data_IF_500189006947
#
_entry.id   IF_500189006947
#
_cell.length_a   1.000
_cell.length_b   1.000
_cell.length_c   1.000
_cell.angle_alpha   90.00
_cell.angle_beta   90.00
_cell.angle_gamma   90.00
#
_symmetry.space_group_name_H-M   'P 1'
#
loop_
_entity.id
_entity.type
_entity.pdbx_description
1 polymer ?
#
# COMPACT_ATOMS: atom_id res chain seq x y z
N UNK A 1 -13.44 -3.79 9.12
CA UNK A 1 -13.38 -2.55 7.68
C UNK A 1 -13.54 -2.91 6.49
N UNK A 2 -14.51 -2.22 5.48
CA UNK A 2 -15.18 -2.38 4.17
C UNK A 2 -13.97 -1.68 2.77
N UNK A 3 -13.62 -1.74 2.43
CA UNK A 3 -13.59 -1.38 0.68
C UNK A 3 -14.41 -1.39 -0.17
N UNK A 4 -15.20 -0.62 -1.26
CA UNK A 4 -15.96 -0.44 -2.07
C UNK A 4 -15.28 0.19 -3.48
N UNK A 5 -14.84 -0.58 -4.64
CA UNK A 5 -14.09 -0.31 -5.56
C UNK A 5 -14.97 -0.26 -6.92
N UNK A 6 -15.02 1.15 -7.36
CA UNK A 6 -15.25 1.87 -8.72
C UNK A 6 -14.15 0.79 -9.73
N UNK A 7 -14.61 -0.15 -10.50
CA UNK A 7 -13.95 -0.10 -11.57
C UNK A 7 -14.44 -0.30 -13.06
N UNK A 8 -13.89 -0.64 -13.45
CA UNK A 8 -14.39 -1.34 -15.27
C UNK A 8 -13.87 -2.85 -15.49
N UNK A 9 -13.12 -3.19 -14.91
CA UNK A 9 -12.20 -4.63 -14.56
C UNK A 9 -12.49 -5.38 -13.22
N UNK A 10 -13.62 -5.56 -12.99
CA UNK A 10 -13.46 -6.55 -11.43
C UNK A 10 -12.80 -7.64 -11.09
N UNK A 11 -12.85 -8.26 -12.47
CA UNK A 11 -11.88 -9.70 -13.08
C UNK A 11 -10.67 -9.54 -12.46
N UNK A 12 -9.67 -8.48 -12.26
CA UNK A 12 -8.72 -8.36 -12.11
C UNK A 12 -8.53 -8.81 -10.25
N UNK A 13 -9.60 -8.58 -9.86
CA UNK A 13 -9.41 -8.56 -7.93
C UNK A 13 -9.54 -10.07 -7.68
N UNK A 14 -10.14 -10.71 -8.72
CA UNK A 14 -10.49 -12.42 -8.50
C UNK A 14 -9.29 -13.09 -7.88
N UNK A 15 -7.89 -13.20 -8.10
CA UNK A 15 -6.87 -13.78 -8.42
C UNK A 15 -6.38 -13.51 -6.93
N UNK A 16 -6.21 -11.78 -6.19
CA UNK A 16 -5.97 -11.44 -5.15
C UNK A 16 -6.98 -11.76 -3.97
N UNK A 17 -8.05 -11.66 -4.76
CA UNK A 17 -9.15 -12.05 -3.26
C UNK A 17 -8.82 -13.86 -3.29
N UNK A 18 -8.49 -14.53 -3.75
CA UNK A 18 -8.22 -16.03 -4.05
C UNK A 18 -7.14 -16.83 -3.56
N UNK A 19 -5.74 -15.82 -2.91
CA UNK A 19 -4.55 -16.39 -2.95
C UNK A 19 -3.89 -15.25 -2.06
N UNK A 20 -3.15 -16.50 -1.40
CA UNK A 20 -1.87 -16.02 -0.55
C UNK A 20 -2.47 -15.77 0.74
N UNK A 21 -1.73 -14.83 1.22
CA UNK A 21 -1.96 -14.72 2.95
C UNK A 21 -3.79 -13.57 2.73
N UNK A 22 -3.76 -12.28 2.02
CA UNK A 22 -4.88 -11.95 1.75
C UNK A 22 -6.25 -12.34 1.80
N UNK A 23 -6.48 -13.42 0.86
CA UNK A 23 -7.41 -14.57 0.68
C UNK A 23 -8.40 -14.73 2.73
N UNK A 24 -7.36 -14.86 3.63
CA UNK A 24 -7.41 -15.36 4.71
C UNK A 24 -8.19 -13.61 5.84
N UNK A 25 -7.84 -12.93 5.49
CA UNK A 25 -8.32 -11.07 5.42
C UNK A 25 -9.74 -11.39 5.09
N UNK A 26 -10.11 -11.41 4.03
CA UNK A 26 -11.63 -11.66 3.45
C UNK A 26 -12.61 -12.84 3.54
N UNK A 27 -11.80 -13.73 4.00
CA UNK A 27 -12.47 -14.97 4.31
C UNK A 27 -12.88 -15.06 5.37
N UNK A 28 -12.30 -14.54 6.39
CA UNK A 28 -12.64 -14.03 8.23
C UNK A 28 -13.48 -12.70 8.37
N UNK A 29 -13.73 -12.08 7.26
CA UNK A 29 -14.22 -10.94 7.45
C UNK A 29 -13.42 -9.60 7.90
N UNK A 30 -11.92 -9.85 8.12
CA UNK A 30 -11.50 -9.02 8.73
C UNK A 30 -11.38 -7.62 7.74
N UNK A 31 -11.54 -7.79 6.52
CA UNK A 31 -11.90 -7.09 4.99
C UNK A 31 -12.79 -7.54 4.33
N UNK A 32 -13.86 -6.85 4.56
CA UNK A 32 -14.90 -7.18 3.68
C UNK A 32 -14.56 -5.84 2.18
N UNK A 33 -14.92 -6.57 0.88
CA UNK A 33 -14.35 -5.32 -0.17
C UNK A 33 -15.98 -6.03 -1.20
N UNK A 34 -16.11 -4.99 -1.59
CA UNK A 34 -17.21 -4.98 -2.70
C UNK A 34 -16.90 -4.31 -3.92
N UNK A 35 -17.14 -4.96 -5.53
CA UNK A 35 -16.29 -4.72 -6.27
C UNK A 35 -17.85 -4.05 -7.36
N UNK A 36 -17.82 -2.94 -7.92
CA UNK A 36 -18.87 -2.08 -8.64
C UNK A 36 -18.31 -2.03 -10.13
N UNK A 37 -18.73 -2.59 -10.81
CA UNK A 37 -18.97 -2.61 -12.53
C UNK A 37 -19.16 -1.17 -12.85
N UNK A 38 -18.18 -0.19 -13.29
CA UNK A 38 -18.82 0.81 -13.49
C UNK A 38 -19.92 1.19 -14.39
N UNK A 39 -19.75 0.07 -15.73
CA UNK A 39 -20.90 -0.24 -16.76
C UNK A 39 -21.84 -0.30 -16.24
N UNK A 40 -22.17 -0.39 -15.25
CA UNK A 40 -24.00 -1.08 -14.69
C UNK A 40 -24.37 0.22 -14.39
N UNK A 41 -23.67 1.63 -14.08
CA UNK A 41 -24.55 2.46 -13.95
C UNK A 41 -24.44 4.04 -14.86
N UNK A 42 -24.44 3.22 -16.27
CA UNK A 42 -24.87 3.54 -17.44
C UNK A 42 -25.85 3.36 -18.63
N UNK A 43 -26.68 4.34 -19.04
CA UNK A 43 -27.50 4.41 -20.08
C UNK A 43 -27.08 3.89 -21.77
N UNK A 44 -28.13 2.86 -22.02
CA UNK A 44 -28.22 3.08 -23.38
C UNK A 44 -27.46 1.49 -23.60
N UNK A 45 -27.18 0.93 -25.00
CA UNK A 45 -27.19 -0.52 -25.73
C UNK A 45 -25.51 -0.24 -25.38
N UNK A 46 -24.79 0.78 -25.51
CA UNK A 46 -23.19 0.71 -25.57
C UNK A 46 -23.21 0.86 -23.98
N UNK A 47 -23.16 0.94 -22.85
CA UNK A 47 -22.71 1.22 -21.81
C UNK A 47 -21.30 1.92 -21.55
N UNK A 48 -21.84 3.18 -22.50
CA UNK A 48 -20.20 4.35 -22.61
C UNK A 48 -20.39 4.87 -20.79
N UNK A 49 -18.67 4.64 -20.50
CA UNK A 49 -18.48 5.04 -19.38
C UNK A 49 -17.20 6.18 -19.81
N UNK A 50 -17.08 6.69 -20.98
CA UNK A 50 -16.50 7.97 -21.78
C UNK A 50 -16.54 8.44 -22.55
N UNK A 51 -15.70 9.50 -22.55
CA UNK A 51 -16.07 10.13 -23.90
C UNK A 51 -14.81 10.94 -24.72
N UNK A 52 -14.70 11.85 -25.35
CA UNK A 52 -13.31 12.35 -25.85
C UNK A 52 -13.07 13.53 -25.33
N UNK A 53 -11.94 14.19 -24.69
CA UNK A 53 -11.72 15.26 -23.71
C UNK A 53 -12.18 16.65 -24.34
N UNK A 54 -12.94 17.85 -23.93
CA UNK A 54 -13.01 19.03 -24.60
C UNK A 54 -12.00 19.92 -24.75
N UNK A 55 -11.71 20.45 -25.65
CA UNK A 55 -10.45 20.72 -26.54
C UNK A 55 -9.37 19.94 -27.08
N UNK A 56 -9.81 18.80 -27.61
CA UNK A 56 -9.32 17.55 -28.70
C UNK A 56 -7.80 17.16 -27.58
N UNK A 57 -7.51 16.15 -28.31
CA UNK A 57 -6.09 15.43 -28.07
C UNK A 57 -6.71 14.12 -28.21
N UNK A 58 -5.84 13.10 -27.61
CA UNK A 58 -5.10 11.44 -27.77
C UNK A 58 -6.31 11.04 -26.63
N UNK A 59 -7.17 9.86 -26.71
CA UNK A 59 -7.73 9.53 -25.63
C UNK A 59 -8.84 9.50 -25.35
N UNK A 60 -9.31 9.43 -23.95
CA UNK A 60 -10.63 9.48 -23.56
C UNK A 60 -10.89 9.34 -22.24
N UNK A 61 -11.86 10.32 -21.39
CA UNK A 61 -12.00 10.77 -20.54
C UNK A 61 -12.96 10.47 -19.71
N UNK A 62 -13.27 9.71 -18.09
CA UNK A 62 -14.44 8.67 -17.82
C UNK A 62 -15.26 9.97 -17.19
N UNK A 63 -16.95 9.71 -17.88
CA UNK A 63 -17.67 10.37 -17.85
C UNK A 63 -17.90 10.55 -16.48
N UNK A 64 -18.42 12.10 -15.67
CA UNK A 64 -18.54 12.18 -14.07
C UNK A 64 -20.21 11.50 -14.06
N UNK A 65 -21.08 11.46 -14.61
CA UNK A 65 -22.72 10.85 -14.35
C UNK A 65 -22.79 9.61 -14.21
N UNK A 66 -21.77 8.59 -14.54
CA UNK A 66 -22.13 7.38 -14.31
C UNK A 66 -20.67 7.35 -12.98
N UNK A 67 -19.99 7.69 -12.91
CA UNK A 67 -19.33 7.47 -11.77
C UNK A 67 -20.03 8.69 -10.49
N UNK A 68 -20.98 8.98 -10.60
CA UNK A 68 -21.53 9.50 -9.82
C UNK A 68 -23.00 9.05 -8.78
N UNK A 69 -23.83 8.36 -9.92
CA UNK A 69 -24.37 7.06 -10.11
C UNK A 69 -23.63 6.10 -9.48
N UNK A 70 -22.85 5.56 -9.31
CA UNK A 70 -22.12 4.47 -8.95
C UNK A 70 -22.03 4.70 -7.20
N UNK A 71 -20.99 5.84 -7.24
CA UNK A 71 -20.55 6.74 -5.70
C UNK A 71 -22.21 6.28 -5.27
N UNK A 72 -23.28 7.31 -5.50
CA UNK A 72 -24.45 6.89 -4.93
C UNK A 72 -25.37 6.02 -4.65
N UNK A 73 -25.06 4.94 -5.47
CA UNK A 73 -25.28 3.78 -5.02
C UNK A 73 -24.66 2.85 -3.53
N UNK A 74 -23.27 3.23 -3.77
CA UNK A 74 -22.43 2.58 -3.08
C UNK A 74 -22.86 3.25 -1.96
N UNK A 75 -22.61 4.57 -1.60
CA UNK A 75 -23.48 5.49 -0.46
C UNK A 75 -24.84 4.70 0.01
N UNK A 76 -25.25 4.59 -0.50
CA UNK A 76 -27.06 4.10 -0.36
C UNK A 76 -26.68 2.59 0.35
N UNK A 77 -25.91 2.01 -0.27
CA UNK A 77 -25.71 0.08 -0.24
C UNK A 77 -25.14 0.16 1.48
N UNK A 78 -24.37 1.50 1.63
CA UNK A 78 -23.51 1.45 2.86
C UNK A 78 -24.33 1.64 4.10
N UNK A 79 -25.03 2.71 3.62
CA UNK A 79 -26.07 3.48 4.57
C UNK A 79 -26.78 2.11 5.16
N UNK A 80 -27.51 1.60 4.26
CA UNK A 80 -28.75 0.38 4.71
C UNK A 80 -28.01 -0.88 5.57
N UNK A 81 -25.87 -0.62 5.33
CA UNK A 81 -25.91 -1.89 5.94
C UNK A 81 -25.33 -0.96 7.69
N UNK A 82 -24.96 0.05 7.56
CA UNK A 82 -24.24 0.96 8.83
C UNK A 82 -24.34 2.22 8.10
N UNK A 83 -25.03 2.99 9.24
CA UNK A 83 -25.57 4.41 8.60
C UNK A 83 -24.37 5.19 9.29
N UNK A 84 -23.37 4.71 9.22
CA UNK A 84 -22.12 5.82 10.19
C UNK A 84 -21.11 5.22 8.74
N UNK A 85 -21.38 4.47 8.06
CA UNK A 85 -20.45 4.20 7.29
C UNK A 85 -20.07 4.68 6.07
N UNK A 86 -21.31 5.81 5.69
CA UNK A 86 -21.50 6.25 4.55
C UNK A 86 -20.71 7.91 4.69
N UNK A 87 -19.95 7.86 5.71
CA UNK A 87 -18.81 9.02 5.58
C UNK A 87 -17.38 8.65 5.37
N UNK A 88 -17.19 7.31 4.66
CA UNK A 88 -16.20 6.98 4.72
C UNK A 88 -15.56 8.04 3.47
N UNK A 89 -14.15 8.25 2.97
CA UNK A 89 -13.49 9.39 2.13
C UNK A 89 -13.56 7.83 0.84
N UNK A 90 -13.86 8.77 -0.26
CA UNK A 90 -13.74 8.62 -1.33
C UNK A 90 -12.09 8.86 -1.86
N UNK A 91 -11.49 7.79 -2.30
CA UNK A 91 -9.92 7.40 -2.86
C UNK A 91 -9.81 7.74 -4.51
N UNK A 92 -8.93 8.38 -4.74
CA UNK A 92 -8.74 8.28 -6.35
C UNK A 92 -7.06 8.09 -6.27
N UNK A 93 -7.16 6.95 -7.23
CA UNK A 93 -5.25 6.81 -7.48
C UNK A 93 -5.18 7.61 -8.70
N UNK A 94 -3.75 8.20 -8.24
CA UNK A 94 -3.68 9.80 -9.66
C UNK A 94 -2.17 10.07 -9.29
N UNK A 95 -1.48 10.30 -10.21
CA UNK A 95 -0.20 10.27 -9.94
C UNK A 95 0.20 11.75 -9.25
N UNK A 96 -0.96 12.38 -9.15
CA UNK A 96 -0.66 14.34 -8.63
C UNK A 96 -1.10 13.64 -6.83
N UNK A 97 -1.37 12.60 -6.69
CA UNK A 97 -1.68 12.15 -5.19
C UNK A 97 -0.81 12.27 -4.49
N UNK A 98 -0.85 12.12 -2.89
CA UNK A 98 0.08 11.76 -2.00
C UNK A 98 0.68 10.44 -2.09
N UNK A 99 2.32 10.42 -2.33
CA UNK A 99 2.90 9.09 -2.31
C UNK A 99 2.23 7.80 -0.51
N UNK A 100 1.63 6.95 -1.69
CA UNK A 100 1.49 5.96 -0.43
C UNK A 100 2.76 5.90 0.47
N UNK A 101 2.56 5.80 2.06
CA UNK A 101 3.99 5.36 2.33
C UNK A 101 3.49 4.18 3.34
N UNK A 102 4.22 3.78 4.46
CA UNK A 102 3.82 2.65 5.27
C UNK A 102 2.75 3.29 6.84
N UNK A 103 3.38 4.51 7.11
CA UNK A 103 2.88 5.72 7.86
C UNK A 103 1.23 5.43 7.75
N UNK A 104 1.22 5.88 6.12
CA UNK A 104 -0.61 5.90 5.72
C UNK A 104 -1.28 4.60 5.23
N UNK A 105 -0.52 3.39 5.52
CA UNK A 105 -1.30 2.03 5.15
C UNK A 105 -1.31 1.52 6.30
N UNK A 106 -0.85 2.21 8.19
CA UNK A 106 -0.95 2.14 9.42
C UNK A 106 -2.40 2.84 9.50
N UNK A 107 -2.62 4.02 9.14
CA UNK A 107 -3.62 5.13 9.23
C UNK A 107 -5.12 4.09 8.27
N UNK A 108 -4.76 3.50 7.01
CA UNK A 108 -5.67 3.42 6.58
C UNK A 108 -6.37 1.97 6.95
N UNK A 109 -5.35 0.76 7.64
CA UNK A 109 -5.58 -0.14 8.86
C UNK A 109 -6.61 -0.20 9.78
N UNK A 110 -6.70 0.89 9.68
CA UNK A 110 -7.43 1.41 11.18
C UNK A 110 -8.71 2.19 11.03
N UNK A 111 -8.72 2.23 9.70
CA UNK A 111 -9.81 3.16 9.39
C UNK A 111 -11.53 2.48 9.23
N UNK A 112 -12.38 2.85 8.85
CA UNK A 112 -13.49 1.68 8.54
C UNK A 112 -13.70 1.42 7.08
N UNK A 113 -12.27 1.96 6.51
CA UNK A 113 -12.66 1.96 4.63
C UNK A 113 -12.45 2.96 4.14
N UNK A 114 -12.69 2.11 2.36
CA UNK A 114 -12.84 3.88 1.86
C UNK A 114 -13.88 3.07 0.51
N UNK A 115 -14.08 4.25 -0.24
CA UNK A 115 -14.55 3.99 -1.60
C UNK A 115 -13.44 4.45 -2.54
N UNK A 116 -12.58 3.37 -3.31
CA UNK A 116 -11.56 3.25 -4.30
C UNK A 116 -11.91 3.54 -5.38
N UNK A 117 -11.38 4.73 -6.28
CA UNK A 117 -11.75 4.97 -7.45
C UNK A 117 -10.49 4.70 -8.46
N UNK A 118 -10.73 3.32 -9.32
CA UNK A 118 -9.88 3.14 -10.33
C UNK A 118 -10.15 3.94 -11.82
N UNK A 119 -9.18 4.81 -11.86
CA UNK A 119 -9.55 5.68 -12.74
C UNK A 119 -9.03 4.98 -14.53
N UNK A 120 -9.06 5.20 -15.38
CA UNK A 120 -8.89 4.71 -16.60
C UNK A 120 -8.28 5.52 -17.69
N UNK A 121 -8.00 5.48 -19.02
CA UNK A 121 -8.14 6.51 -19.88
C UNK A 121 -7.02 7.43 -19.30
N UNK A 122 -7.08 8.68 -20.10
CA UNK A 122 -6.60 10.37 -19.39
C UNK A 122 -7.10 10.51 -18.40
N UNK A 123 -8.12 10.05 -17.62
CA UNK A 123 -8.20 10.24 -16.33
C UNK A 123 -9.84 10.33 -16.02
N UNK A 124 -10.01 10.89 -15.28
CA UNK A 124 -11.98 11.73 -15.04
C UNK A 124 -12.55 12.53 -15.05
N UNK A 125 -13.52 13.21 -15.29
CA UNK A 125 -14.05 14.52 -14.97
C UNK A 125 -13.76 15.41 -14.09
N UNK A 126 -12.82 16.30 -14.48
CA UNK A 126 -12.33 17.06 -13.41
C UNK A 126 -13.55 17.78 -12.41
N UNK A 127 -14.38 18.29 -13.06
CA UNK A 127 -15.78 18.66 -11.85
C UNK A 127 -16.22 17.32 -11.36
N UNK A 128 -16.11 15.58 -11.28
CA UNK A 128 -16.44 15.06 -10.24
C UNK A 128 -15.05 15.22 -9.70
N UNK A 129 -13.93 14.60 -9.56
CA UNK A 129 -12.95 15.07 -8.89
C UNK A 129 -12.99 16.10 -7.65
N UNK A 130 -13.38 17.34 -8.11
CA UNK A 130 -13.39 18.62 -7.41
C UNK A 130 -14.50 17.98 -6.13
N UNK A 131 -15.81 17.26 -7.15
CA UNK A 131 -17.10 17.61 -6.26
C UNK A 131 -16.84 16.49 -5.28
N UNK A 132 -16.49 15.11 -5.55
CA UNK A 132 -16.48 14.14 -5.04
C UNK A 132 -15.25 13.34 -4.19
N UNK A 133 -14.06 13.29 -4.46
CA UNK A 133 -12.61 13.14 -4.18
C UNK A 133 -12.18 13.47 -3.61
N UNK A 134 -12.39 12.86 -2.20
CA UNK A 134 -11.51 13.35 -0.65
C UNK A 134 -9.74 12.99 -0.35
N UNK A 135 -9.64 12.70 -1.43
CA UNK A 135 -8.29 11.63 -1.02
C UNK A 135 -7.44 11.08 -2.43
N UNK A 136 -6.54 11.87 -2.91
CA UNK A 136 -5.39 11.33 -4.18
C UNK A 136 -4.57 10.35 -3.27
N UNK A 137 -4.37 9.43 -4.02
CA UNK A 137 -2.79 8.69 -3.66
C UNK A 137 -2.18 8.12 -4.96
N UNK A 138 -1.07 8.29 -4.75
CA UNK A 138 0.02 7.98 -6.08
C UNK A 138 0.87 6.76 -5.27
N UNK A 139 1.39 5.97 -6.20
CA UNK A 139 2.23 4.38 -5.55
C UNK A 139 3.64 5.06 -6.50
N UNK A 140 3.97 6.35 -6.57
CA UNK A 140 5.48 6.58 -7.13
C UNK A 140 5.49 7.56 -8.32
N UNK A 141 6.41 7.88 -8.55
CA UNK A 141 6.08 8.67 -9.91
C UNK A 141 6.77 7.93 -11.13
N UNK A 142 5.66 7.32 -11.83
CA UNK A 142 5.07 6.08 -12.67
C UNK A 142 3.99 6.36 -12.92
N UNK A 143 3.53 5.80 -14.74
CA UNK A 143 2.19 5.80 -15.06
C UNK A 143 1.85 4.25 -15.05
N UNK A 144 0.12 3.83 -14.30
CA UNK A 144 -0.28 2.93 -15.12
C UNK A 144 -1.51 2.49 -15.28
N UNK A 145 -1.73 1.70 -16.48
CA UNK A 145 -2.49 1.50 -17.47
C UNK A 145 -4.31 2.08 -16.75
N UNK A 146 -4.34 2.12 -15.17
CA UNK A 146 -5.80 2.12 -14.60
C UNK A 146 -5.25 1.64 -13.08
N UNK A 147 -6.22 2.41 -12.36
CA UNK A 147 -5.75 2.46 -11.10
C UNK A 147 -6.25 0.96 -10.28
N UNK A 148 -6.39 -0.39 -10.59
CA UNK A 148 -6.91 -1.29 -10.38
C UNK A 148 -5.51 -1.76 -9.49
N UNK A 149 -4.18 -2.07 -9.83
CA UNK A 149 -2.85 -2.57 -9.44
C UNK A 149 -2.98 -1.46 -8.46
N UNK A 150 -2.99 -0.38 -8.27
CA UNK A 150 -2.76 0.68 -6.91
C UNK A 150 -3.58 0.41 -6.03
N UNK A 151 -5.37 -0.55 -6.38
CA UNK A 151 -6.09 -0.89 -5.32
C UNK A 151 -5.65 -1.70 -4.73
N UNK A 152 -5.12 -2.59 -5.55
CA UNK A 152 -4.94 -4.02 -5.16
C UNK A 152 -3.36 -3.91 -4.37
N UNK A 153 -2.48 -3.03 -4.40
CA UNK A 153 -1.10 -2.30 -3.69
C UNK A 153 -1.71 -2.28 -2.08
N UNK A 154 -2.95 -1.29 -2.19
CA UNK A 154 -3.67 -0.90 -0.78
C UNK A 154 -3.95 -1.44 -0.27
N UNK A 155 -4.57 -2.56 -0.62
CA UNK A 155 -5.65 -3.60 -0.02
C UNK A 155 -4.88 -4.73 0.11
N UNK A 156 -3.83 -5.01 -0.54
CA UNK A 156 -3.14 -5.89 0.31
C UNK A 156 -1.87 -5.34 1.32
N UNK A 157 -1.37 -4.51 1.36
CA UNK A 157 -0.51 -3.44 2.31
C UNK A 157 -1.78 -3.76 4.05
N UNK A 158 -3.15 -3.18 3.55
CA UNK A 158 -3.75 -3.23 4.81
C UNK A 158 -4.43 -4.47 5.48
N UNK A 159 -4.85 -5.37 4.51
CA UNK A 159 -4.93 -7.02 4.39
C UNK A 159 -4.27 -7.58 5.76
N UNK A 160 -2.75 -7.13 4.97
CA UNK A 160 -1.51 -8.10 6.28
C UNK A 160 -1.68 -7.54 7.11
N UNK A 161 -1.98 -6.13 7.82
CA UNK A 161 -1.70 -5.86 9.20
C UNK A 161 -3.27 -5.78 9.85
N UNK A 162 -4.11 -6.40 9.66
CA UNK A 162 -5.43 -7.03 10.08
C UNK A 162 -4.81 -8.29 11.28
N UNK A 163 -5.68 -7.87 12.32
CA UNK A 163 -5.37 -9.27 13.25
C UNK A 163 -5.37 -10.22 13.01
N UNK A 164 -4.92 -11.24 13.12
CA UNK A 164 -5.41 -13.34 12.71
C UNK A 164 -5.12 -13.26 11.22
N UNK A 165 -4.72 -12.00 10.27
CA UNK A 165 -4.52 -12.54 8.82
C UNK A 165 -3.12 -12.78 9.14
N UNK A 166 -2.23 -12.55 9.31
CA UNK A 166 -0.24 -13.18 9.22
C UNK A 166 -0.69 -14.37 10.67
N UNK A 167 0.19 -15.19 10.64
CA UNK A 167 0.15 -16.11 11.55
C UNK A 167 0.88 -15.82 13.06
N UNK A 168 2.00 -15.19 12.75
CA UNK A 168 2.57 -14.04 13.78
C UNK A 168 1.97 -12.60 13.79
N UNK A 169 1.50 -12.57 14.42
CA UNK A 169 1.30 -10.86 14.82
C UNK A 169 3.16 -10.03 15.09
N UNK A 170 3.55 -10.41 15.63
CA UNK A 170 4.86 -9.69 15.79
C UNK A 170 5.43 -9.64 13.92
N UNK A 171 5.20 -10.67 13.01
CA UNK A 171 5.73 -10.62 11.75
C UNK A 171 5.58 -9.29 11.23
N UNK A 172 4.50 -8.69 11.74
CA UNK A 172 4.54 -6.98 10.63
C UNK A 172 5.57 -6.28 11.02
N UNK A 173 5.67 -6.35 12.70
CA UNK A 173 6.42 -5.34 13.56
C UNK A 173 7.42 -5.04 12.91
N UNK A 174 8.82 -6.21 12.34
CA UNK A 174 9.39 -6.45 12.01
C UNK A 174 10.13 -5.94 10.27
N UNK A 175 8.69 -5.73 9.83
CA UNK A 175 8.72 -5.26 8.56
C UNK A 175 9.97 -3.60 8.55
N UNK A 176 10.13 -3.44 7.31
CA UNK A 176 10.77 -2.27 6.90
C UNK A 176 9.87 -1.04 6.71
N UNK A 177 9.92 0.08 6.89
CA UNK A 177 9.24 1.17 7.50
C UNK A 177 9.20 1.54 8.75
N UNK A 178 8.42 0.15 9.40
CA UNK A 178 7.28 0.18 10.55
C UNK A 178 7.97 0.89 11.54
N UNK A 179 7.33 1.79 12.54
CA UNK A 179 7.45 2.24 13.88
C UNK A 179 8.40 1.60 14.88
N UNK A 180 8.14 0.48 15.19
CA UNK A 180 9.11 -0.32 15.96
C UNK A 180 10.40 -0.52 15.32
N UNK A 181 10.80 -0.35 14.22
CA UNK A 181 11.89 -0.56 13.56
C UNK A 181 12.49 0.83 13.20
N UNK A 182 11.96 1.90 13.94
CA UNK A 182 11.92 3.33 13.93
C UNK A 182 11.66 3.95 11.94
N UNK A 183 11.17 3.39 11.77
CA UNK A 183 11.24 3.68 9.98
C UNK A 183 11.92 3.00 8.99
N UNK A 184 13.26 2.31 9.87
CA UNK A 184 14.32 2.23 9.01
C UNK A 184 13.81 0.92 7.89
N UNK A 185 14.95 0.36 7.41
CA UNK A 185 14.95 -0.83 6.27
C UNK A 185 14.96 -2.35 7.61
N UNK A 186 14.90 -3.43 7.44
CA UNK A 186 14.95 -4.02 8.00
C UNK A 186 15.49 -5.30 7.29
N UNK A 187 16.62 -5.92 8.05
CA UNK A 187 18.00 -6.73 8.09
C UNK A 187 17.55 -7.90 6.78
N UNK A 188 18.95 -8.67 6.13
CA UNK A 188 18.84 -9.29 5.94
C UNK A 188 18.56 -10.61 6.08
N UNK A 189 17.65 -11.76 5.75
CA UNK A 189 17.36 -13.00 6.16
C UNK A 189 17.97 -14.11 5.98
N UNK A 190 18.76 -15.15 6.52
CA UNK A 190 18.99 -15.87 5.99
C UNK A 190 18.21 -17.92 6.19
N UNK A 191 18.33 -18.50 5.53
CA UNK A 191 17.82 -19.98 5.54
C UNK A 191 18.48 -21.22 5.27
N UNK A 192 18.24 -21.84 5.65
CA UNK A 192 18.53 -23.27 5.00
C UNK A 192 19.04 -23.62 3.27
N UNK A 193 20.60 -24.09 3.26
CA UNK A 193 21.31 -24.46 3.77
C UNK A 193 22.13 -23.74 4.41
N UNK A 194 23.07 -24.13 5.67
CA UNK A 194 24.43 -23.34 6.57
C UNK A 194 25.07 -22.67 5.73
N UNK A 195 25.12 -23.15 4.62
CA UNK A 195 26.27 -23.29 3.71
C UNK A 195 25.63 -23.45 1.81
N UNK A 196 26.03 -21.90 1.49
CA UNK A 196 25.52 -21.82 0.06
C UNK A 196 26.30 -21.36 -0.72
N UNK A 197 27.07 -22.06 -1.95
CA UNK A 197 28.06 -21.38 -2.70
C UNK A 197 29.48 -21.17 -2.30
N UNK A 198 29.57 -22.29 -0.78
CA UNK A 198 30.99 -21.43 -0.25
C UNK A 198 31.08 -20.35 1.33
N UNK A 199 29.58 -19.94 1.38
CA UNK A 199 28.72 -18.93 1.85
C UNK A 199 28.51 -19.19 2.92
N UNK A 200 28.86 -19.15 4.82
CA UNK A 200 27.67 -19.54 5.53
C UNK A 200 27.05 -18.51 6.07
N UNK A 201 25.93 -18.96 7.01
CA UNK A 201 24.76 -18.35 7.34
C UNK A 201 25.91 -17.28 8.87
N UNK A 202 25.76 -16.34 8.96
CA UNK A 202 26.20 -15.86 10.09
C UNK A 202 26.29 -16.41 11.37
N UNK A 203 27.86 -16.44 12.03
CA UNK A 203 27.79 -17.64 13.62
C UNK A 203 26.37 -17.34 14.15
N UNK A 204 26.68 -15.46 14.46
CA UNK A 204 26.08 -15.29 15.79
C UNK A 204 24.23 -15.49 15.26
N UNK A 205 24.07 -15.57 14.11
CA UNK A 205 22.57 -15.89 14.28
C UNK A 205 22.09 -17.61 14.64
N UNK A 206 23.35 -18.74 14.66
CA UNK A 206 23.00 -20.06 15.15
C UNK A 206 23.86 -19.83 16.77
N UNK A 207 23.46 -18.79 17.36
CA UNK A 207 24.47 -18.65 18.54
C UNK A 207 23.13 -19.36 19.69
N UNK A 208 21.62 -18.91 19.47
CA UNK A 208 21.02 -18.82 20.46
C UNK A 208 20.94 -17.58 21.57
N UNK A 209 22.41 -16.78 21.06
CA UNK A 209 21.96 -15.49 22.08
C UNK A 209 21.18 -14.52 21.57
N UNK A 210 19.83 -14.28 21.95
CA UNK A 210 18.42 -13.63 21.68
C UNK A 210 19.04 -12.17 21.31
N UNK A 211 19.89 -11.91 22.49
CA UNK A 211 20.27 -10.35 22.78
C UNK A 211 20.99 -9.92 21.35
N UNK A 212 22.39 -10.71 21.87
CA UNK A 212 23.39 -10.54 20.65
C UNK A 212 22.72 -10.61 18.94
N UNK A 213 22.30 -11.48 18.94
CA UNK A 213 20.99 -11.56 17.95
C UNK A 213 20.22 -10.05 17.51
N UNK A 214 19.71 -9.51 18.46
CA UNK A 214 18.77 -8.58 18.52
C UNK A 214 19.70 -7.71 17.85
N UNK A 215 20.91 -7.05 18.50
CA UNK A 215 21.32 -6.23 18.53
C UNK A 215 22.01 -6.39 16.88
N UNK A 216 22.85 -7.52 16.37
CA UNK A 216 23.42 -8.02 15.17
C UNK A 216 22.41 -7.55 13.84
N UNK A 217 21.04 -7.82 13.96
CA UNK A 217 19.97 -7.84 13.29
C UNK A 217 19.69 -5.74 13.38
N UNK A 218 19.80 -5.07 14.28
CA UNK A 218 19.61 -3.95 14.23
C UNK A 218 20.75 -2.93 13.17
N UNK A 219 22.01 -3.60 13.62
CA UNK A 219 23.32 -3.17 13.12
C UNK A 219 23.61 -3.63 11.86
N UNK A 220 22.52 -4.60 10.93
CA UNK A 220 22.65 -4.96 9.48
C UNK A 220 21.46 -4.30 8.54
N UNK A 221 20.03 -3.85 9.68
CA UNK A 221 19.26 -2.91 9.65
C UNK A 221 19.99 -1.24 9.17
N UNK A 222 20.75 -0.78 10.12
CA UNK A 222 21.34 0.32 9.99
C UNK A 222 22.05 0.58 8.75
N UNK A 223 23.11 -0.57 8.60
CA UNK A 223 24.11 -0.51 7.48
C UNK A 223 23.10 -1.01 6.04
N UNK A 224 21.94 -1.37 5.68
CA UNK A 224 21.30 -1.46 4.60
C UNK A 224 20.81 -0.26 4.31
N UNK A 225 20.06 0.71 5.39
CA UNK A 225 19.23 1.81 5.35
C UNK A 225 20.23 3.13 4.84
N UNK A 226 21.35 3.06 5.74
CA UNK A 226 22.02 4.31 5.63
C UNK A 226 22.82 3.64 3.60
N UNK A 227 23.06 2.89 3.15
CA UNK A 227 24.03 2.55 1.98
C UNK A 227 22.40 2.75 0.95
N UNK A 228 21.19 2.47 1.57
CA UNK A 228 20.51 2.08 0.05
C UNK A 228 19.40 3.54 0.57
N UNK A 229 19.01 4.01 1.61
CA UNK A 229 18.01 5.52 2.00
C UNK A 229 18.69 5.95 2.85
N UNK A 230 19.86 6.33 3.00
CA UNK A 230 20.08 7.18 3.68
C UNK A 230 18.89 8.64 4.50
N UNK A 231 18.16 8.98 3.83
CA UNK A 231 17.02 9.55 4.02
C UNK A 231 16.74 9.12 4.82
N UNK A 232 16.15 7.94 5.05
CA UNK A 232 15.32 7.11 6.89
C UNK A 232 16.21 7.30 7.82
N UNK A 233 17.52 7.35 7.41
CA UNK A 233 18.60 7.79 9.06
C UNK A 233 18.38 9.10 9.33
N UNK A 234 17.90 10.12 8.01
CA UNK A 234 18.06 11.45 8.55
C UNK A 234 16.80 11.79 9.16
N UNK A 235 16.06 11.31 8.40
CA UNK A 235 14.34 10.95 9.24
C UNK A 235 14.54 10.41 10.47
N UNK A 236 15.01 9.19 11.02
CA UNK A 236 14.41 8.75 12.05
C UNK A 236 15.42 9.75 13.02
N UNK A 237 17.23 10.54 12.53
CA UNK A 237 17.81 11.16 13.87
C UNK A 237 16.65 12.42 13.63
N UNK A 238 16.10 13.00 13.26
CA UNK A 238 15.65 14.33 13.36
C UNK A 238 14.39 14.21 14.12
N UNK A 239 13.94 12.61 14.05
CA UNK A 239 12.40 12.58 15.03
C UNK A 239 13.52 11.81 16.70
N UNK A 240 14.66 11.64 17.06
CA UNK A 240 15.25 11.78 17.88
C UNK A 240 14.85 10.19 18.43
N UNK A 241 14.98 8.82 16.49
CA UNK A 241 14.27 7.76 17.39
C UNK A 241 15.83 6.62 16.78
N UNK A 242 17.16 7.98 17.38
CA UNK A 242 18.51 6.84 17.11
C UNK A 242 18.69 6.66 18.23
N UNK A 243 19.43 5.63 18.41
CA UNK A 243 20.19 5.69 20.14
C UNK A 243 21.22 5.93 19.82
N UNK A 244 21.96 6.42 21.68
CA UNK A 244 23.55 6.94 21.59
C UNK A 244 23.92 5.37 20.55
N UNK A 245 23.81 4.54 20.95
CA UNK A 245 24.81 2.98 20.25
C UNK A 245 24.35 3.04 19.08
N UNK A 246 23.56 3.17 18.36
CA UNK A 246 23.00 3.54 17.09
C UNK A 246 23.95 4.63 16.11
N UNK A 247 23.85 6.20 16.72
CA UNK A 247 24.42 6.95 16.24
C UNK A 247 26.04 6.87 16.44
N UNK A 248 26.56 6.02 17.50
CA UNK A 248 28.09 5.37 17.41
C UNK A 248 28.26 4.80 16.29
N UNK A 249 27.42 3.64 15.98
CA UNK A 249 28.17 2.45 15.21
C UNK A 249 27.96 2.96 13.88
N UNK A 250 26.87 4.17 13.43
CA UNK A 250 27.11 4.81 12.31
C UNK A 250 28.21 5.72 11.80
N UNK A 251 28.51 6.69 13.02
CA UNK A 251 29.68 7.26 12.60
C UNK A 251 30.96 6.19 12.36
N UNK A 252 31.00 5.32 12.97
CA UNK A 252 32.43 3.96 12.50
C UNK A 252 32.16 3.17 11.56
N UNK A 253 31.07 3.59 11.01
CA UNK A 253 30.45 2.61 9.50
C UNK A 253 31.68 3.00 8.96
N UNK A 254 32.15 2.34 8.21
CA UNK A 254 32.98 2.60 7.21
C UNK A 254 31.98 1.58 5.51
N UNK A 255 31.23 2.12 5.13
CA UNK A 255 30.52 1.17 3.63
C UNK A 255 31.92 1.39 2.92
N UNK A 256 32.17 0.13 1.87
CA UNK A 256 32.52 0.25 0.64
C UNK A 256 32.03 1.42 0.16
N UNK A 257 32.96 1.95 -1.10
CA UNK A 257 32.68 3.01 -1.94
C UNK A 257 31.42 2.50 -2.84
N UNK A 258 30.98 3.31 -3.50
CA UNK A 258 29.81 3.03 -4.21
C UNK A 258 30.53 2.03 -5.46
N UNK A 259 29.92 0.50 -5.58
CA UNK A 259 30.48 0.05 -6.61
C UNK A 259 30.15 0.78 -7.83
N UNK A 260 31.19 0.73 -8.20
CA UNK A 260 31.22 1.12 -9.97
C UNK A 260 30.63 0.00 -11.38
N UNK A 261 29.32 0.44 -11.18
CA UNK A 261 28.34 -0.30 -12.15
C UNK A 261 28.52 0.66 -13.83
#
# INVERSE_FOLDING_TARGET
MRFDVITLFPELFAPFLSSGINRRAFEFGAVALKLWQLRDFTQGTYRRVDDRPFGGGPGMVMMAEPLEKCLLAIRQDRTAQNPNAAKVPVVLFSPIGQTLTHAGVESWSQSDGAILICGRYEGLDQRFIDAHVDVQISLGDFVLSGGEIAAIALLDAVARLQPGVLNDEGSHQMDSFNPALDGLLDCGHYTRPETWHGETVPPILMSGHHADIAKWRRQQSLILTQKHRPDLIETARKMGKLSTQDEHFLTHLRLPGPDKT
#
